data_IF_003447741151
#
_entry.id   IF_003447741151
#
_cell.length_a   1.000
_cell.length_b   1.000
_cell.length_c   1.000
_cell.angle_alpha   90.00
_cell.angle_beta   90.00
_cell.angle_gamma   90.00
#
_symmetry.space_group_name_H-M   'P 1'
#
loop_
_entity.id
_entity.type
_entity.pdbx_description
1 polymer ?
#
# COMPACT_ATOMS: atom_id res chain seq x y z
N UNK A 1 0.82 -24.70 15.46
CA UNK A 1 1.89 -26.09 15.72
C UNK A 1 2.14 -26.07 17.94
N UNK A 2 2.47 -24.94 18.02
CA UNK A 2 2.94 -24.97 19.41
C UNK A 2 2.21 -25.19 20.79
N UNK A 3 0.25 -25.50 19.98
CA UNK A 3 -0.33 -25.89 21.38
C UNK A 3 -0.28 -27.34 21.59
N UNK A 4 -0.25 -28.42 20.68
CA UNK A 4 0.46 -29.54 20.83
C UNK A 4 0.94 -30.42 21.97
N UNK A 5 2.12 -29.32 21.43
CA UNK A 5 3.45 -29.59 22.70
C UNK A 5 3.22 -29.07 23.79
N UNK A 6 2.82 -28.08 23.94
CA UNK A 6 2.39 -27.42 25.12
C UNK A 6 1.62 -27.87 25.89
N UNK A 7 0.80 -28.99 25.83
CA UNK A 7 -0.54 -29.78 26.24
C UNK A 7 0.60 -30.87 26.47
N UNK A 8 1.82 -31.08 26.24
CA UNK A 8 2.43 -32.25 26.43
C UNK A 8 3.31 -31.71 27.57
N UNK A 9 3.73 -30.82 27.55
CA UNK A 9 4.63 -30.45 28.44
C UNK A 9 4.12 -29.89 29.51
N UNK A 10 2.65 -29.62 29.85
CA UNK A 10 1.30 -29.63 31.04
C UNK A 10 1.41 -30.69 31.77
N UNK A 11 1.67 -31.94 31.13
CA UNK A 11 1.50 -33.07 31.53
C UNK A 11 2.93 -33.75 32.40
N UNK A 12 3.72 -32.53 32.20
CA UNK A 12 5.33 -33.22 32.94
C UNK A 12 5.45 -32.66 33.98
N UNK A 13 5.94 -33.36 35.35
CA UNK A 13 6.06 -32.60 36.74
C UNK A 13 7.29 -31.45 36.62
N UNK A 14 7.42 -30.87 37.45
CA UNK A 14 8.58 -30.21 37.51
C UNK A 14 9.49 -31.35 38.08
N UNK A 15 10.91 -30.72 37.79
CA UNK A 15 11.84 -31.67 38.01
C UNK A 15 12.14 -31.84 39.18
N UNK A 16 12.41 -33.24 40.31
CA UNK A 16 12.49 -32.99 41.83
C UNK A 16 11.57 -33.21 42.44
N UNK A 17 10.22 -32.83 41.68
CA UNK A 17 8.48 -32.36 42.54
C UNK A 17 7.64 -33.20 41.97
N UNK A 18 6.45 -33.46 42.79
CA UNK A 18 5.35 -33.83 42.50
C UNK A 18 3.81 -32.95 41.63
N UNK A 19 4.45 -32.05 41.43
CA UNK A 19 3.77 -30.60 40.95
C UNK A 19 3.68 -30.60 39.41
N UNK A 20 2.87 -30.44 38.70
CA UNK A 20 2.26 -30.58 37.47
C UNK A 20 2.97 -29.35 36.88
N UNK A 21 3.48 -29.13 35.68
CA UNK A 21 3.82 -27.22 35.08
C UNK A 21 2.66 -27.03 34.92
N UNK A 22 2.99 -25.54 35.23
CA UNK A 22 1.54 -24.48 34.87
C UNK A 22 1.70 -24.06 33.44
N UNK A 23 0.76 -24.71 32.86
CA UNK A 23 0.78 -23.63 31.42
C UNK A 23 -0.14 -22.90 31.48
N UNK A 24 0.35 -21.68 31.46
CA UNK A 24 -0.94 -20.37 30.66
C UNK A 24 -0.86 -20.24 29.11
N UNK A 25 -2.03 -20.42 28.79
CA UNK A 25 -2.20 -20.27 27.11
C UNK A 25 -2.59 -18.63 27.02
N UNK A 26 -1.72 -17.91 26.56
CA UNK A 26 -2.08 -16.70 25.33
C UNK A 26 -2.12 -16.58 24.44
N UNK A 27 -3.21 -15.85 23.76
CA UNK A 27 -3.95 -15.38 22.60
C UNK A 27 -3.32 -14.11 22.11
N UNK A 28 -2.08 -13.74 21.31
CA UNK A 28 -1.89 -12.15 20.81
C UNK A 28 -3.07 -11.97 19.88
N UNK A 29 -3.56 -11.15 20.38
CA UNK A 29 -4.13 -10.56 18.72
C UNK A 29 -3.90 -9.08 18.78
N UNK A 30 -3.76 -8.95 17.65
CA UNK A 30 -3.80 -7.76 16.52
C UNK A 30 -4.78 -6.86 16.71
N UNK A 31 -5.55 -5.67 17.34
CA UNK A 31 -6.42 -5.43 17.41
C UNK A 31 -6.75 -4.48 16.13
N UNK A 32 -7.06 -5.02 15.03
CA UNK A 32 -7.13 -4.13 13.99
C UNK A 32 -8.64 -3.18 14.15
N UNK A 33 -8.65 -1.51 13.94
CA UNK A 33 -9.31 -1.24 13.68
C UNK A 33 -10.49 -0.65 12.67
N UNK A 34 -10.68 -1.42 11.63
CA UNK A 34 -10.91 -1.92 10.26
C UNK A 34 -12.26 -1.09 10.12
N UNK A 35 -12.41 0.59 10.82
CA UNK A 35 -12.84 1.34 10.21
C UNK A 35 -12.23 2.36 9.90
N UNK A 36 -11.13 2.71 10.71
CA UNK A 36 -10.24 4.12 10.35
C UNK A 36 -9.40 3.21 8.83
N UNK A 37 -8.78 1.91 9.27
CA UNK A 37 -7.97 1.60 7.44
C UNK A 37 -8.44 1.05 6.85
N UNK A 38 -9.83 2.19 5.83
CA UNK A 38 -10.16 1.88 5.10
C UNK A 38 -10.46 3.82 4.48
N UNK A 39 -9.58 4.17 4.90
CA UNK A 39 -9.78 5.71 4.68
C UNK A 39 -9.06 5.53 2.85
N UNK A 40 -9.71 6.33 2.05
CA UNK A 40 -9.22 5.87 0.48
C UNK A 40 -8.03 7.45 0.24
N UNK A 41 -8.39 8.25 0.83
CA UNK A 41 -7.90 10.07 0.56
C UNK A 41 -7.37 10.21 1.67
N UNK A 42 -6.47 10.52 2.23
CA UNK A 42 -5.26 10.90 3.52
C UNK A 42 -4.89 12.71 2.83
N UNK A 43 -4.72 13.36 4.28
CA UNK A 43 -4.68 14.60 3.78
C UNK A 43 -5.87 15.13 3.14
N UNK A 44 -5.74 16.94 3.11
CA UNK A 44 -6.85 17.74 3.22
C UNK A 44 -6.51 18.50 1.76
N UNK A 45 -6.45 18.41 1.00
CA UNK A 45 -6.17 18.92 -0.44
C UNK A 45 -7.64 18.93 -1.34
N UNK A 46 -7.57 19.55 -2.04
CA UNK A 46 -9.06 19.36 -2.70
C UNK A 46 -8.85 19.62 -4.03
N UNK A 47 -9.07 18.37 -5.02
CA UNK A 47 -8.63 18.69 -6.26
C UNK A 47 -10.07 17.65 -6.86
N UNK A 48 -9.80 18.41 -8.14
CA UNK A 48 -10.77 17.56 -9.16
C UNK A 48 -10.16 16.28 -9.68
N UNK A 49 -11.04 15.10 -9.90
CA UNK A 49 -10.79 13.81 -10.40
C UNK A 49 -10.31 13.74 -11.45
N UNK A 50 -10.47 15.15 -12.46
CA UNK A 50 -9.70 15.04 -13.60
C UNK A 50 -8.03 16.31 -13.73
N UNK A 51 -8.15 16.29 -12.47
CA UNK A 51 -6.56 17.33 -11.99
C UNK A 51 -5.49 16.10 -12.00
N UNK A 52 -4.15 16.35 -12.44
CA UNK A 52 -3.16 15.99 -12.16
C UNK A 52 -2.91 15.36 -11.25
N UNK A 53 -2.03 13.88 -11.00
CA UNK A 53 -1.86 13.33 -9.71
C UNK A 53 -0.67 12.50 -10.23
N UNK A 54 0.59 11.81 -8.72
CA UNK A 54 1.96 11.37 -8.87
C UNK A 54 1.10 9.89 -8.60
N UNK A 55 1.10 8.99 -9.79
CA UNK A 55 1.36 7.45 -9.05
C UNK A 55 2.15 7.31 -9.34
N UNK A 56 2.34 6.06 -8.17
CA UNK A 56 4.10 5.61 -7.68
C UNK A 56 4.07 4.18 -7.09
N UNK A 57 5.53 3.70 -7.21
CA UNK A 57 5.73 2.43 -6.42
C UNK A 57 6.96 2.86 -5.99
N UNK A 58 7.33 1.66 -5.18
CA UNK A 58 8.62 1.53 -4.16
C UNK A 58 9.27 0.13 -4.67
N UNK A 59 10.39 -0.21 -4.70
CA UNK A 59 11.02 -1.56 -4.07
C UNK A 59 11.89 -1.04 -2.66
N UNK A 60 11.90 -2.01 -2.26
CA UNK A 60 12.71 -1.89 -0.37
C UNK A 60 13.26 -2.98 -0.34
N UNK A 61 13.86 -2.81 0.65
CA UNK A 61 14.79 -3.73 1.33
C UNK A 61 14.42 -4.55 2.27
N UNK A 62 12.96 -4.54 2.25
CA UNK A 62 12.01 -5.20 3.32
C UNK A 62 10.64 -4.24 4.08
N UNK A 63 9.88 -4.99 4.53
CA UNK A 63 8.42 -4.09 4.90
C UNK A 63 8.24 -3.21 6.14
N UNK A 64 9.37 -2.84 6.52
CA UNK A 64 9.44 -1.91 7.60
C UNK A 64 10.07 -0.72 7.55
N UNK A 65 8.74 0.55 7.41
CA UNK A 65 9.96 1.85 7.14
C UNK A 65 10.70 2.19 8.12
N UNK A 66 10.69 1.71 9.49
CA UNK A 66 11.49 1.85 10.44
C UNK A 66 12.95 1.69 10.27
N UNK A 67 12.98 0.24 9.80
CA UNK A 67 13.71 -0.25 9.43
C UNK A 67 15.20 -0.50 8.40
N UNK A 68 14.10 -0.65 7.23
CA UNK A 68 14.43 -0.72 5.73
C UNK A 68 14.09 0.76 5.36
N UNK A 69 14.80 0.30 4.11
CA UNK A 69 15.34 1.50 2.97
C UNK A 69 14.63 1.33 1.65
N UNK A 70 14.35 2.71 0.92
CA UNK A 70 14.02 1.96 -0.57
C UNK A 70 15.48 1.92 -1.16
N UNK A 71 15.03 1.02 -2.14
CA UNK A 71 15.97 0.60 -3.47
C UNK A 71 15.53 1.04 -4.50
N UNK A 72 14.60 1.19 -5.56
CA UNK A 72 14.03 2.20 -6.17
C UNK A 72 12.76 2.85 -6.12
N UNK A 73 12.56 3.77 -6.93
CA UNK A 73 11.74 4.80 -7.09
C UNK A 73 10.99 4.93 -8.55
N UNK A 74 9.70 4.18 -8.65
CA UNK A 74 9.21 4.34 -9.79
C UNK A 74 7.85 5.35 -9.71
N UNK A 75 7.44 6.24 -10.48
CA UNK A 75 6.62 7.70 -10.91
C UNK A 75 6.34 8.27 -12.17
N UNK A 76 4.92 8.01 -11.90
CA UNK A 76 4.39 8.88 -13.23
C UNK A 76 3.95 10.31 -12.98
N UNK A 77 3.39 11.20 -13.49
CA UNK A 77 2.28 12.20 -13.15
C UNK A 77 1.28 11.87 -14.52
N UNK A 78 0.26 12.07 -13.90
CA UNK A 78 -0.59 11.38 -14.77
C UNK A 78 -2.27 12.20 -14.82
N UNK A 79 -2.33 12.82 -16.09
CA UNK A 79 -3.45 13.45 -15.92
C UNK A 79 -4.13 12.84 -17.32
N UNK A 80 -6.17 13.04 -16.66
CA UNK A 80 -7.07 13.11 -17.88
C UNK A 80 -6.43 11.23 -18.93
N UNK A 81 -6.10 10.91 -18.14
CA UNK A 81 -5.35 9.41 -18.98
C UNK A 81 -4.12 9.23 -19.94
N UNK A 82 -3.65 10.60 -19.81
CA UNK A 82 -2.01 10.67 -20.27
C UNK A 82 -1.27 10.77 -19.51
N UNK A 83 -0.05 10.31 -19.26
CA UNK A 83 1.20 9.98 -18.55
C UNK A 83 1.94 11.65 -19.36
N UNK A 84 2.09 12.64 -18.44
CA UNK A 84 2.34 13.88 -18.48
C UNK A 84 4.39 13.79 -18.36
N UNK A 85 4.30 12.93 -17.56
CA UNK A 85 5.80 13.08 -17.10
C UNK A 85 6.29 11.88 -16.59
N UNK A 86 7.60 11.41 -16.31
CA UNK A 86 8.15 9.98 -15.33
C UNK A 86 9.31 10.18 -14.71
N UNK A 87 9.37 9.60 -13.92
CA UNK A 87 10.37 9.41 -12.35
C UNK A 87 11.25 8.40 -12.33
N UNK A 88 12.09 7.76 -12.32
CA UNK A 88 13.01 6.83 -12.21
C UNK A 88 14.24 6.99 -11.49
N UNK A 89 14.63 6.13 -10.38
CA UNK A 89 15.76 5.88 -9.96
C UNK A 89 16.25 4.90 -9.03
N UNK A 90 16.99 4.56 -8.94
CA UNK A 90 17.85 3.72 -8.09
C UNK A 90 17.87 4.35 -6.89
N UNK A 91 17.57 3.70 -5.74
CA UNK A 91 18.47 4.37 -4.63
C UNK A 91 19.22 3.37 -4.07
N UNK A 92 20.70 3.79 -3.87
CA UNK A 92 21.42 2.64 -2.73
C UNK A 92 21.24 2.76 -1.14
N UNK A 93 21.01 1.31 -0.93
CA UNK A 93 20.24 1.05 0.93
C UNK A 93 21.20 1.41 1.49
N UNK A 94 22.92 1.15 1.03
CA UNK A 94 24.62 1.05 1.98
C UNK A 94 24.34 -0.36 2.19
N UNK A 95 23.90 -1.12 2.78
CA UNK A 95 23.91 -2.91 2.71
C UNK A 95 23.23 -3.61 1.71
N UNK A 96 23.91 -4.80 1.85
CA UNK A 96 23.29 -6.17 0.83
C UNK A 96 21.67 -6.07 0.87
N UNK A 97 21.58 -6.77 0.09
CA UNK A 97 20.08 -7.30 -0.30
C UNK A 97 19.63 -8.87 0.28
N UNK A 98 18.84 -9.16 0.79
CA UNK A 98 18.89 -10.62 1.64
C UNK A 98 18.08 -11.23 0.22
N UNK A 99 18.27 -12.11 -0.44
CA UNK A 99 18.38 -13.06 -1.69
C UNK A 99 16.72 -13.45 -2.31
N UNK A 100 15.78 -13.28 -0.71
CA UNK A 100 14.40 -13.06 -1.06
C UNK A 100 14.12 -11.43 -1.30
N UNK A 101 14.99 -10.79 -1.22
CA UNK A 101 14.37 -9.45 -2.04
C UNK A 101 14.66 -9.49 -3.74
N UNK A 102 15.59 -9.74 -3.74
CA UNK A 102 16.77 -9.96 -5.36
C UNK A 102 15.84 -10.82 -6.05
N UNK A 103 15.30 -11.90 -5.62
CA UNK A 103 14.25 -13.15 -5.95
C UNK A 103 12.53 -12.29 -6.10
N UNK A 104 12.15 -11.26 -5.49
CA UNK A 104 11.31 -10.82 -5.47
C UNK A 104 11.27 -9.68 -6.56
N UNK A 105 12.15 -8.58 -6.37
CA UNK A 105 12.24 -7.54 -7.16
C UNK A 105 13.02 -7.44 -8.23
N UNK A 106 13.81 -8.38 -8.53
CA UNK A 106 15.17 -8.71 -9.42
C UNK A 106 16.16 -7.35 -9.48
N UNK A 107 16.25 -6.76 -8.43
CA UNK A 107 17.19 -6.23 -8.35
C UNK A 107 18.40 -6.43 -7.54
N UNK A 108 19.74 -6.19 -7.66
CA UNK A 108 20.78 -7.18 -7.33
C UNK A 108 21.74 -6.01 -6.87
N UNK A 109 22.13 -6.06 -5.74
CA UNK A 109 23.67 -5.39 -5.06
C UNK A 109 24.56 -4.75 -5.82
N UNK A 110 24.65 -5.36 -7.19
CA UNK A 110 25.71 -4.81 -8.27
C UNK A 110 24.67 -3.27 -9.10
N UNK A 111 23.64 -3.85 -9.05
CA UNK A 111 22.73 -2.59 -9.92
C UNK A 111 22.41 -1.85 -9.14
N UNK A 112 22.77 -1.67 -7.64
CA UNK A 112 22.93 -0.75 -6.57
C UNK A 112 23.98 0.52 -5.96
N UNK A 113 24.84 -0.48 -6.40
CA UNK A 113 26.13 -0.08 -5.93
C UNK A 113 27.19 1.41 -6.38
N UNK A 114 26.33 2.10 -7.53
CA UNK A 114 26.74 3.09 -8.24
C UNK A 114 25.42 3.58 -8.10
N UNK A 115 24.35 4.00 -7.52
CA UNK A 115 23.06 4.33 -7.50
C UNK A 115 23.08 5.12 -6.06
N UNK A 116 22.36 6.42 -6.66
CA UNK A 116 22.85 7.52 -6.01
C UNK A 116 22.41 7.46 -4.57
N UNK A 117 22.34 8.08 -3.41
CA UNK A 117 21.89 8.39 -2.13
C UNK A 117 20.74 8.49 -1.70
N UNK A 118 19.73 8.33 -0.72
CA UNK A 118 18.82 8.56 -0.25
C UNK A 118 18.45 10.15 -0.14
N UNK A 119 20.07 10.60 0.17
CA UNK A 119 19.73 12.31 0.83
C UNK A 119 19.63 13.12 -0.91
N UNK A 120 20.15 12.40 -2.02
CA UNK A 120 19.73 13.08 -3.24
C UNK A 120 18.50 12.65 -3.89
N UNK A 121 18.04 11.53 -3.99
CA UNK A 121 16.48 10.97 -4.68
C UNK A 121 15.68 11.24 -4.25
N UNK A 122 15.48 11.66 -2.82
CA UNK A 122 14.49 12.25 -2.27
C UNK A 122 13.78 13.79 -2.57
N UNK A 123 14.96 14.16 -2.57
CA UNK A 123 14.97 15.93 -2.58
C UNK A 123 14.10 16.00 -3.89
N UNK A 124 14.90 15.48 -5.04
CA UNK A 124 14.61 15.24 -6.29
C UNK A 124 12.66 14.82 -6.49
N UNK A 125 12.49 13.53 -5.91
CA UNK A 125 11.20 12.93 -6.11
C UNK A 125 10.29 14.18 -5.60
N UNK A 126 10.43 14.06 -4.63
CA UNK A 126 9.75 15.59 -3.75
C UNK A 126 9.42 16.69 -4.84
N UNK A 127 10.37 17.37 -5.59
CA UNK A 127 10.28 18.26 -6.59
C UNK A 127 9.76 17.98 -7.39
N UNK A 128 9.92 16.43 -8.28
CA UNK A 128 8.85 16.15 -9.33
C UNK A 128 7.38 16.04 -8.62
N UNK A 129 7.14 15.60 -7.34
CA UNK A 129 5.45 15.49 -6.83
C UNK A 129 5.43 16.92 -7.03
N UNK A 130 5.83 18.23 -6.70
CA UNK A 130 5.45 19.26 -6.42
C UNK A 130 4.23 18.99 -5.29
N UNK A 131 3.09 19.65 -5.72
CA UNK A 131 2.19 20.02 -4.86
C UNK A 131 0.75 18.96 -5.36
N UNK A 132 1.15 18.03 -6.15
CA UNK A 132 0.19 17.43 -6.50
C UNK A 132 -0.12 16.13 -5.69
N UNK A 133 -1.57 15.32 -5.30
CA UNK A 133 -1.75 14.28 -4.70
C UNK A 133 -1.41 13.62 -5.11
N UNK A 134 -0.55 12.26 -4.17
CA UNK A 134 -0.33 11.11 -4.51
C UNK A 134 -0.72 10.06 -5.03
N UNK A 135 -0.60 8.79 -5.66
CA UNK A 135 -1.44 7.42 -5.63
C UNK A 135 -0.54 6.52 -5.47
N UNK A 136 -0.86 5.86 -4.73
CA UNK A 136 -0.23 3.77 -4.71
C UNK A 136 -1.66 2.79 -4.42
N UNK A 137 -0.83 1.79 -4.45
CA UNK A 137 -1.78 0.32 -4.49
C UNK A 137 -1.23 -0.38 -2.94
N UNK A 138 -1.80 0.11 -1.86
CA UNK A 138 -1.53 -0.21 -0.70
C UNK A 138 -0.41 1.31 0.01
N UNK A 139 -1.19 2.48 -0.49
CA UNK A 139 -0.08 3.58 -0.09
C UNK A 139 0.27 4.12 0.97
N UNK A 140 -0.43 3.39 1.77
CA UNK A 140 0.06 3.64 3.45
C UNK A 140 1.58 2.80 3.29
N UNK A 141 1.75 1.72 2.80
CA UNK A 141 3.09 1.19 2.75
C UNK A 141 4.17 2.32 2.02
N UNK A 142 4.13 2.36 0.75
CA UNK A 142 4.92 3.41 0.32
C UNK A 142 5.21 4.69 0.64
N UNK A 143 3.84 5.78 1.26
CA UNK A 143 3.86 6.74 1.40
C UNK A 143 4.95 6.82 2.83
N UNK A 144 4.71 5.98 3.89
CA UNK A 144 5.28 5.52 5.42
C UNK A 144 7.10 5.28 4.97
N UNK A 145 7.30 4.82 3.84
CA UNK A 145 8.88 4.97 3.54
C UNK A 145 9.01 6.10 3.04
N UNK A 146 8.37 6.78 2.46
CA UNK A 146 8.76 8.28 1.79
C UNK A 146 9.03 9.16 2.86
N UNK A 147 8.13 8.94 3.82
CA UNK A 147 7.55 9.78 5.26
C UNK A 147 8.90 9.27 6.41
N UNK A 148 8.94 8.06 6.37
CA UNK A 148 10.38 7.83 6.80
C UNK A 148 11.76 8.87 6.35
N UNK A 149 11.59 8.39 5.16
CA UNK A 149 12.87 8.92 4.40
C UNK A 149 13.44 10.56 4.38
N UNK A 150 11.88 11.19 4.25
CA UNK A 150 12.16 12.72 5.00
C UNK A 150 12.43 13.10 6.16
N UNK A 151 11.47 12.14 7.28
CA UNK A 151 11.99 12.54 8.49
C UNK A 151 13.68 11.93 8.99
N UNK A 152 14.25 10.90 7.92
CA UNK A 152 15.98 10.44 7.91
C UNK A 152 16.42 11.95 7.97
N UNK A 153 16.25 12.68 6.56
CA UNK A 153 16.82 14.14 6.34
C UNK A 153 16.09 15.16 6.91
N UNK A 154 15.60 15.13 7.48
CA UNK A 154 14.96 16.53 8.52
C UNK A 154 14.39 17.28 7.26
N UNK A 155 13.23 16.67 6.67
CA UNK A 155 12.66 17.21 5.50
C UNK A 155 11.40 17.04 6.22
N UNK A 156 10.71 18.51 6.46
CA UNK A 156 8.84 18.60 6.59
C UNK A 156 8.14 17.64 5.28
N UNK A 157 6.68 16.73 5.48
CA UNK A 157 6.49 16.59 4.06
C UNK A 157 4.87 16.18 4.46
N UNK A 158 3.72 16.35 3.94
CA UNK A 158 2.70 16.10 4.19
C UNK A 158 1.94 15.96 3.16
N UNK A 159 2.03 14.70 2.48
CA UNK A 159 1.16 14.82 1.12
C UNK A 159 -0.76 14.57 1.34
N UNK A 160 -1.20 14.92 0.31
CA UNK A 160 -2.59 14.27 0.30
C UNK A 160 -2.02 13.44 -0.57
N UNK A 161 -2.66 12.08 -0.55
CA UNK A 161 -2.61 10.63 -1.27
C UNK A 161 -3.77 9.82 -0.85
N UNK A 162 -4.13 9.16 -2.28
CA UNK A 162 -5.57 8.31 -2.59
C UNK A 162 -4.81 6.37 -2.97
N UNK A 163 -5.47 5.84 -2.07
CA UNK A 163 -5.08 4.41 -1.93
C UNK A 163 -5.84 3.80 -2.85
N UNK A 164 -5.06 2.97 -3.82
CA UNK A 164 -6.19 2.57 -5.00
C UNK A 164 -6.41 0.97 -4.71
N UNK A 165 -5.19 0.68 -3.48
CA UNK A 165 -6.22 -1.23 -3.03
C UNK A 165 -7.62 -0.56 -2.26
N UNK A 166 -7.56 0.41 -1.22
CA UNK A 166 -8.75 0.43 -0.68
C UNK A 166 -9.41 1.04 -1.46
N UNK A 167 -9.79 1.67 -2.56
CA UNK A 167 -10.91 1.68 -3.60
C UNK A 167 -11.07 0.67 -4.84
N UNK A 168 -10.16 -0.18 -4.96
CA UNK A 168 -10.42 -1.73 -5.62
C UNK A 168 -11.30 -2.28 -4.37
N UNK A 169 -11.30 -2.47 -3.23
CA UNK A 169 -12.05 -3.17 -2.33
C UNK A 169 -13.24 -2.67 -2.50
N UNK A 170 -13.49 -1.47 -2.25
CA UNK A 170 -14.36 -1.08 -2.19
C UNK A 170 -15.88 -0.80 -3.85
N UNK A 171 -14.85 -0.93 -4.83
CA UNK A 171 -15.83 -0.65 -6.11
C UNK A 171 -15.56 -1.97 -7.14
N UNK A 172 -14.53 -2.98 -6.53
CA UNK A 172 -14.58 -4.68 -6.77
C UNK A 172 -14.84 -5.44 -5.93
N UNK A 173 -16.00 -5.31 -4.57
CA UNK A 173 -15.91 -6.04 -3.91
C UNK A 173 -16.12 -7.66 -3.95
N UNK A 174 -16.45 -8.11 -5.34
CA UNK A 174 -16.28 -9.44 -5.79
C UNK A 174 -15.47 -10.01 -6.08
N UNK A 175 -14.20 -9.15 -6.26
CA UNK A 175 -12.55 -9.76 -6.53
C UNK A 175 -12.61 -10.81 -4.79
N UNK A 176 -11.99 -11.49 -4.96
CA UNK A 176 -11.41 -12.72 -3.96
C UNK A 176 -10.18 -12.14 -3.19
N UNK A 177 -9.46 -11.57 -4.22
CA UNK A 177 -8.31 -10.85 -3.79
C UNK A 177 -7.78 -9.78 -4.91
N UNK A 178 -7.31 -8.51 -4.10
CA UNK A 178 -7.14 -6.87 -4.50
C UNK A 178 -5.19 -6.75 -4.83
N UNK A 179 -4.90 -7.73 -5.07
CA UNK A 179 -3.33 -7.35 -5.91
C UNK A 179 -3.56 -6.50 -6.79
N UNK A 180 -2.48 -5.59 -7.17
CA UNK A 180 -2.25 -4.72 -8.03
C UNK A 180 -2.59 -5.65 -9.45
N UNK A 181 -1.86 -7.24 -9.45
CA UNK A 181 -2.43 -7.45 -11.23
C UNK A 181 -3.62 -7.97 -11.57
N UNK A 182 -4.07 -8.31 -10.45
CA UNK A 182 -5.70 -9.33 -10.17
C UNK A 182 -6.32 -7.94 -10.67
N UNK A 183 -6.20 -6.53 -9.76
CA UNK A 183 -7.22 -5.78 -10.24
C UNK A 183 -7.29 -4.82 -11.62
N UNK A 184 -5.60 -4.50 -11.52
CA UNK A 184 -5.45 -4.50 -13.49
C UNK A 184 -6.02 -5.76 -14.39
N UNK A 185 -6.11 -6.76 -13.94
CA UNK A 185 -6.95 -7.81 -15.13
C UNK A 185 -8.43 -7.40 -14.91
N UNK A 186 -8.81 -7.27 -13.77
CA UNK A 186 -10.35 -7.00 -13.74
C UNK A 186 -10.62 -5.28 -14.35
N UNK A 187 -9.90 -5.13 -14.40
CA UNK A 187 -10.20 -3.41 -15.29
C UNK A 187 -9.64 -3.39 -16.55
N UNK A 188 -9.54 -4.51 -17.20
CA UNK A 188 -8.92 -4.70 -18.26
C UNK A 188 -7.44 -3.76 -18.91
N UNK A 189 -6.66 -3.92 -17.93
CA UNK A 189 -5.88 -2.87 -18.15
C UNK A 189 -4.76 -3.37 -18.87
N UNK A 190 -3.99 -2.80 -20.07
CA UNK A 190 -3.22 -3.13 -20.40
C UNK A 190 -1.93 -4.15 -19.92
N UNK A 191 -0.97 -5.08 -20.51
CA UNK A 191 -0.21 -6.07 -19.83
C UNK A 191 0.79 -5.36 -19.68
N UNK A 192 1.35 -5.09 -18.31
CA UNK A 192 2.59 -4.58 -17.96
C UNK A 192 3.74 -5.44 -17.52
N UNK A 193 4.82 -5.13 -17.94
CA UNK A 193 6.30 -5.53 -16.74
C UNK A 193 6.14 -5.74 -15.54
N UNK A 194 5.74 -6.42 -14.53
CA UNK A 194 5.33 -6.28 -13.25
C UNK A 194 7.11 -6.40 -12.49
N UNK A 195 7.03 -5.78 -11.50
CA UNK A 195 8.65 -5.79 -10.52
C UNK A 195 9.13 -4.81 -11.20
N UNK A 196 9.73 -3.86 -11.91
CA UNK A 196 9.45 -2.36 -12.10
C UNK A 196 9.00 -1.05 -11.58
N UNK A 197 9.20 -0.56 -10.62
CA UNK A 197 8.49 0.07 -10.01
C UNK A 197 8.02 1.49 -10.75
N UNK A 198 7.97 1.97 -11.80
CA UNK A 198 7.73 2.53 -12.65
C UNK A 198 7.19 1.85 -13.48
N UNK A 199 6.59 1.10 -14.14
CA UNK A 199 6.02 0.16 -14.79
C UNK A 199 4.45 -0.06 -13.74
N UNK A 200 4.57 -0.62 -12.71
CA UNK A 200 3.64 -0.65 -11.50
C UNK A 200 3.56 0.51 -11.51
N UNK A 201 3.66 2.24 -11.37
CA UNK A 201 3.02 3.15 -11.07
C UNK A 201 2.71 3.75 -12.16
N UNK A 202 3.10 3.64 -13.39
CA UNK A 202 1.78 3.03 -14.68
C UNK A 202 0.87 2.49 -14.55
N UNK A 203 0.67 1.37 -14.10
CA UNK A 203 -0.39 0.59 -13.87
C UNK A 203 -1.43 1.26 -12.79
N UNK A 204 -0.69 1.79 -11.45
CA UNK A 204 -1.36 2.57 -10.52
C UNK A 204 -2.17 3.88 -11.20
N UNK A 205 -1.48 4.16 -11.90
CA UNK A 205 -1.92 5.81 -13.07
C UNK A 205 -3.24 5.13 -13.23
N UNK A 206 -3.58 3.87 -14.33
CA UNK A 206 -4.33 3.96 -15.12
C UNK A 206 -4.98 2.76 -14.11
N UNK A 207 -5.13 2.27 -13.02
CA UNK A 207 -6.17 1.85 -12.26
C UNK A 207 -6.83 3.31 -11.92
N UNK A 208 -6.20 4.27 -11.25
CA UNK A 208 -6.62 5.65 -10.57
C UNK A 208 -7.79 6.05 -11.44
N UNK A 209 -7.30 5.96 -12.75
CA UNK A 209 -8.22 6.45 -14.11
C UNK A 209 -9.46 5.51 -14.10
N UNK A 210 -9.67 4.39 -14.21
CA UNK A 210 -10.43 3.78 -14.19
C UNK A 210 -11.39 3.69 -12.96
N UNK A 211 -10.97 4.07 -11.29
CA UNK A 211 -11.90 4.17 -10.99
C UNK A 211 -12.35 5.50 -10.71
N UNK A 212 -11.45 6.53 -11.29
CA UNK A 212 -12.37 8.02 -11.20
C UNK A 212 -13.42 7.99 -12.34
N UNK A 213 -13.26 7.42 -13.33
CA UNK A 213 -14.26 7.18 -14.10
C UNK A 213 -15.45 6.84 -13.36
N UNK A 214 -15.51 5.29 -12.95
CA UNK A 214 -16.89 5.00 -11.94
C UNK A 214 -17.01 5.76 -10.71
N UNK A 215 -16.22 6.22 -10.45
CA UNK A 215 -17.03 7.84 -8.84
C UNK A 215 -17.59 8.59 -10.12
N UNK A 216 -16.70 9.17 -10.82
CA UNK A 216 -17.69 10.35 -12.02
C UNK A 216 -19.13 9.91 -12.37
N UNK A 217 -18.80 8.65 -12.33
CA UNK A 217 -20.44 8.30 -12.52
C UNK A 217 -21.80 7.81 -11.72
N UNK A 218 -21.06 8.39 -10.42
CA UNK A 218 -21.81 8.35 -9.47
C UNK A 218 -21.74 9.59 -8.66
N UNK A 219 -21.38 10.36 -9.44
CA UNK A 219 -21.57 12.35 -9.20
C UNK A 219 -20.88 12.42 -7.81
N UNK A 220 -19.51 11.82 -8.28
CA UNK A 220 -18.31 12.02 -7.42
C UNK A 220 -17.28 13.04 -8.38
N UNK A 221 -16.94 14.38 -7.48
CA UNK A 221 -16.29 14.94 -9.11
C UNK A 221 -14.76 15.65 -8.52
N UNK A 222 -14.69 15.30 -7.12
CA UNK A 222 -13.67 15.82 -5.93
C UNK A 222 -13.23 14.89 -5.27
N UNK A 223 -11.94 14.65 -5.01
CA UNK A 223 -10.85 13.78 -3.88
C UNK A 223 -11.66 13.62 -2.92
N UNK A 224 -11.58 14.90 -2.30
CA UNK A 224 -12.49 15.21 -0.66
C UNK A 224 -14.06 14.41 -0.60
N UNK A 225 -14.74 13.79 -1.59
CA UNK A 225 -15.90 13.62 -1.30
C UNK A 225 -15.68 12.05 -1.24
N UNK A 226 -14.76 11.54 -1.84
CA UNK A 226 -14.26 10.10 -1.92
C UNK A 226 -14.72 9.16 -0.51
N UNK A 227 -14.42 9.65 0.36
CA UNK A 227 -13.98 9.27 1.90
C UNK A 227 -15.51 8.93 2.04
N UNK A 228 -16.70 9.90 2.23
CA UNK A 228 -17.75 10.20 2.57
C UNK A 228 -18.51 8.78 1.58
N UNK A 229 -18.49 8.91 0.73
CA UNK A 229 -19.14 8.20 -0.31
C UNK A 229 -18.64 6.92 0.05
N UNK A 230 -17.71 6.37 0.34
CA UNK A 230 -17.30 5.01 0.31
C UNK A 230 -17.62 4.63 1.88
N UNK A 231 -17.91 5.43 2.86
CA UNK A 231 -18.75 4.97 4.25
C UNK A 231 -20.15 4.62 3.79
N UNK A 232 -20.96 5.43 2.78
CA UNK A 232 -21.87 5.37 2.14
C UNK A 232 -22.55 4.16 1.53
N UNK A 233 -21.55 3.53 0.71
CA UNK A 233 -21.34 2.48 -0.19
C UNK A 233 -21.43 0.87 0.99
N UNK A 234 -20.24 1.19 2.22
CA UNK A 234 -20.57 -0.16 2.88
C UNK A 234 -21.76 -0.21 3.78
N UNK A 235 -22.66 1.42 4.64
CA UNK A 235 -23.18 1.17 5.15
C UNK A 235 -24.54 0.72 4.21
N UNK A 236 -24.76 0.71 3.02
CA UNK A 236 -25.41 0.59 2.11
C UNK A 236 -25.88 -1.24 1.98
N UNK A 237 -24.08 -2.01 2.09
CA UNK A 237 -24.00 -2.93 1.95
C UNK A 237 -24.59 -3.51 3.19
N UNK A 238 -24.01 -3.53 4.54
CA UNK A 238 -24.51 -4.08 5.59
C UNK A 238 -26.26 -3.59 5.94
N UNK A 239 -27.10 -3.21 5.01
CA UNK A 239 -28.11 -3.23 5.37
C UNK A 239 -28.86 -4.19 4.55
N UNK A 240 -28.28 -4.62 3.32
CA UNK A 240 -28.73 -5.44 2.45
C UNK A 240 -28.52 -6.97 3.10
N UNK A 241 -27.34 -7.13 3.70
CA UNK A 241 -26.83 -8.51 4.36
C UNK A 241 -27.74 -8.53 5.16
N UNK A 242 -27.99 -7.68 6.14
CA UNK A 242 -29.18 -7.96 7.31
C UNK A 242 -30.76 -8.67 6.60
N UNK A 243 -31.13 -7.78 5.57
CA UNK A 243 -32.10 -8.29 5.24
C UNK A 243 -31.93 -9.69 4.53
N UNK A 244 -30.98 -9.81 4.25
CA UNK A 244 -31.20 -11.18 3.48
C UNK A 244 -31.21 -12.25 4.24
N UNK A 245 -30.74 -12.20 5.27
CA UNK A 245 -30.28 -13.12 6.91
C UNK A 245 -31.34 -12.99 7.84
N UNK A 246 -32.61 -12.27 7.20
CA UNK A 246 -34.02 -12.33 7.67
C UNK A 246 -35.11 -12.86 7.30
N UNK A 247 -34.64 -13.29 5.75
CA UNK A 247 -35.49 -13.62 4.86
C UNK A 247 -35.25 -15.65 4.21
N UNK A 248 -34.55 -16.02 5.36
CA UNK A 248 -34.10 -17.65 5.44
C UNK A 248 -34.76 -18.03 6.57
#
# INVERSE_FOLDING_TARGET
QSFPDALKASKTKVAGTDQPIKMLYGVEAYFVNDVDDRIVVHGSQEQPLTGAFVAFDLETTGLSAQSDVITEIGAVIYQNGEILDRFQSFVNPHRPLSQKIIDLTGITDEMLADAPDEAEVIPEFLKFCGDLPLSAHNADFDVGFILAACRRLGIEYEPTYVDTLILAQNLLPDLKNHKLNIVADALSLPEFNHHRAVDDGVTVAHMLRRFFEMLTEQGIENISQINEKMVALRSGSHILDRQARHMI
#
